data_IF_983451072700
#
_entry.id   IF_983451072700
#
_cell.length_a   1.000
_cell.length_b   1.000
_cell.length_c   1.000
_cell.angle_alpha   90.00
_cell.angle_beta   90.00
_cell.angle_gamma   90.00
#
_symmetry.space_group_name_H-M   'P 1'
#
loop_
_entity.id
_entity.type
_entity.pdbx_description
1 polymer ?
#
# COMPACT_ATOMS: atom_id res chain seq x y z
N UNK A 1 -12.57 10.82 14.02
CA UNK A 1 -13.52 10.08 13.56
C UNK A 1 -14.46 10.46 12.74
N UNK A 2 -15.19 11.73 12.10
CA UNK A 2 -16.10 12.05 11.08
C UNK A 2 -15.35 11.74 9.91
N UNK A 3 -14.03 12.08 9.53
CA UNK A 3 -13.23 11.53 8.34
C UNK A 3 -13.08 10.38 8.27
N UNK A 4 -13.27 9.27 9.07
CA UNK A 4 -12.81 7.93 8.89
C UNK A 4 -14.39 7.73 8.57
N UNK A 5 -15.73 7.73 9.08
CA UNK A 5 -16.62 7.47 8.36
C UNK A 5 -17.00 7.82 7.20
N UNK A 6 -16.68 8.72 6.38
CA UNK A 6 -16.41 9.68 5.01
C UNK A 6 -16.31 8.25 4.39
N UNK A 7 -14.73 7.47 4.89
CA UNK A 7 -14.07 7.31 4.01
C UNK A 7 -14.43 5.65 3.90
N UNK A 8 -14.58 5.21 5.50
CA UNK A 8 -16.05 3.86 4.98
C UNK A 8 -17.38 3.88 4.74
N UNK A 9 -18.09 5.01 4.48
CA UNK A 9 -19.23 5.26 3.11
C UNK A 9 -19.12 5.04 1.82
N UNK A 10 -17.72 5.96 1.49
CA UNK A 10 -17.31 6.26 0.19
C UNK A 10 -16.96 4.47 -0.17
N UNK A 11 -16.08 4.10 0.57
CA UNK A 11 -15.65 2.12 -0.24
C UNK A 11 -16.82 1.42 0.19
N UNK A 12 -17.71 1.47 0.87
CA UNK A 12 -19.08 0.61 0.90
C UNK A 12 -19.61 0.97 -0.66
N UNK A 13 -19.94 2.43 -0.80
CA UNK A 13 -20.66 2.96 -1.91
C UNK A 13 -20.04 2.34 -3.27
N UNK A 14 -18.63 1.94 -2.90
CA UNK A 14 -17.99 2.04 -4.21
C UNK A 14 -17.88 0.48 -4.63
N UNK A 15 -18.11 -0.32 -3.90
CA UNK A 15 -18.70 -2.06 -3.62
C UNK A 15 -19.37 -2.20 -4.24
N UNK A 16 -20.60 -1.43 -3.66
CA UNK A 16 -22.25 -1.77 -4.59
C UNK A 16 -22.20 -1.36 -6.20
N UNK A 17 -21.29 0.25 -6.22
CA UNK A 17 -21.62 0.76 -7.60
C UNK A 17 -20.53 -0.68 -8.54
N UNK A 18 -19.81 -0.83 -7.82
CA UNK A 18 -18.89 -2.27 -8.86
C UNK A 18 -19.79 -3.35 -8.74
N UNK A 19 -20.91 -3.79 -8.40
CA UNK A 19 -21.07 -5.02 -8.69
C UNK A 19 -22.49 -4.48 -9.82
N UNK A 20 -22.86 -3.34 -9.70
CA UNK A 20 -24.07 -3.05 -10.73
C UNK A 20 -23.40 -3.15 -12.17
N UNK A 21 -24.04 -3.44 -13.30
CA UNK A 21 -23.84 -3.90 -14.83
C UNK A 21 -24.14 -2.93 -15.50
N UNK A 22 -24.41 -1.36 -14.75
CA UNK A 22 -24.81 -0.06 -15.34
C UNK A 22 -23.44 0.62 -15.64
N UNK A 23 -22.01 0.17 -14.79
CA UNK A 23 -20.60 0.63 -14.75
C UNK A 23 -20.15 0.88 -16.29
N UNK A 24 -19.77 2.23 -16.48
CA UNK A 24 -19.17 2.42 -17.75
C UNK A 24 -17.87 1.28 -18.06
N UNK A 25 -17.78 0.98 -19.16
CA UNK A 25 -16.68 -0.12 -19.57
C UNK A 25 -15.42 0.67 -18.99
N UNK A 26 -15.09 1.86 -18.82
CA UNK A 26 -13.52 2.25 -18.98
C UNK A 26 -13.27 1.99 -17.26
N UNK A 27 -14.33 2.51 -16.54
CA UNK A 27 -14.34 1.82 -14.86
C UNK A 27 -14.21 0.43 -14.47
N UNK A 28 -14.03 -0.25 -15.66
CA UNK A 28 -14.54 -2.02 -15.17
C UNK A 28 -12.60 -2.42 -15.60
N UNK A 29 -12.01 -1.69 -15.91
CA UNK A 29 -10.58 -1.86 -16.82
C UNK A 29 -9.69 -2.04 -15.58
N UNK A 30 -9.19 -3.56 -15.21
CA UNK A 30 -8.25 -3.94 -14.05
C UNK A 30 -7.12 -2.88 -13.85
N UNK A 31 -6.70 -1.98 -15.37
CA UNK A 31 -5.82 -1.47 -14.82
C UNK A 31 -5.70 0.41 -14.62
N UNK A 32 -7.33 0.34 -14.43
CA UNK A 32 -7.48 1.61 -13.96
C UNK A 32 -6.86 2.09 -12.33
N UNK A 33 -7.06 0.78 -11.49
CA UNK A 33 -6.72 0.92 -10.37
C UNK A 33 -5.23 1.09 -10.03
N UNK A 34 -4.60 0.32 -11.01
CA UNK A 34 -2.85 0.39 -11.30
C UNK A 34 -2.51 2.12 -11.32
N UNK A 35 -2.92 2.55 -12.27
CA UNK A 35 -2.84 3.82 -12.92
C UNK A 35 -3.26 4.57 -11.86
N UNK A 36 -4.63 4.56 -11.04
CA UNK A 36 -4.85 5.09 -9.90
C UNK A 36 -3.67 5.24 -9.11
N UNK A 37 -2.85 4.06 -8.55
CA UNK A 37 -1.88 3.96 -7.65
C UNK A 37 -0.48 5.03 -8.19
N UNK A 38 -0.35 4.36 -9.65
CA UNK A 38 0.74 5.29 -10.05
C UNK A 38 0.52 7.02 -9.86
N UNK A 39 -0.92 7.62 -10.25
CA UNK A 39 -0.52 8.65 -9.98
C UNK A 39 -0.87 8.85 -8.05
N UNK A 40 -1.77 8.34 -7.71
CA UNK A 40 -1.26 8.82 -6.29
C UNK A 40 0.64 8.47 -5.83
N UNK A 41 1.11 7.63 -5.93
CA UNK A 41 2.41 7.51 -6.04
C UNK A 41 3.41 9.15 -6.30
N UNK A 42 3.05 9.31 -7.36
CA UNK A 42 3.57 10.79 -7.83
C UNK A 42 3.23 11.35 -7.05
N UNK A 43 1.87 11.84 -6.67
CA UNK A 43 1.47 12.60 -5.87
C UNK A 43 1.88 13.09 -4.44
N UNK A 44 2.00 11.95 -3.85
CA UNK A 44 2.66 11.65 -2.46
C UNK A 44 4.22 12.31 -2.77
N UNK A 45 5.05 11.52 -3.63
CA UNK A 45 5.99 11.80 -3.77
C UNK A 45 6.82 13.26 -4.16
N UNK A 46 5.79 14.04 -4.98
CA UNK A 46 5.41 15.82 -4.92
C UNK A 46 5.49 16.53 -3.34
N UNK A 47 4.31 15.81 -2.84
CA UNK A 47 3.90 16.09 -1.61
C UNK A 47 5.00 16.22 -0.85
N UNK A 48 6.21 15.20 -0.46
CA UNK A 48 6.83 15.01 0.17
C UNK A 48 8.08 15.38 -0.03
N UNK A 49 8.27 15.63 -1.50
CA UNK A 49 9.65 16.34 -2.50
C UNK A 49 9.70 18.30 -1.91
N UNK A 50 8.16 18.37 -1.97
CA UNK A 50 7.94 19.95 -1.46
C UNK A 50 8.08 20.07 -0.13
N UNK A 51 8.05 19.26 0.93
CA UNK A 51 8.42 19.30 2.03
C UNK A 51 9.77 19.29 2.84
N UNK A 52 10.27 20.43 2.96
CA UNK A 52 11.70 21.12 3.52
C UNK A 52 12.25 20.12 4.46
N UNK A 53 10.75 20.24 5.70
CA UNK A 53 11.54 19.57 6.89
C UNK A 53 11.96 18.21 6.55
N UNK A 54 10.98 17.43 5.54
CA UNK A 54 11.44 15.75 5.54
C UNK A 54 12.57 15.54 5.24
N UNK A 55 12.92 16.79 3.96
CA UNK A 55 14.52 16.62 3.66
C UNK A 55 15.75 17.27 4.50
N UNK A 56 15.46 18.18 5.56
CA UNK A 56 16.08 18.30 6.77
C UNK A 56 16.51 17.28 7.75
N UNK A 57 15.34 16.32 7.72
CA UNK A 57 15.15 15.36 8.97
C UNK A 57 16.21 14.25 7.74
N UNK A 58 15.82 13.90 7.14
CA UNK A 58 16.70 12.71 5.91
C UNK A 58 18.08 13.09 5.88
N UNK A 59 18.29 14.62 5.75
CA UNK A 59 20.36 14.71 5.76
C UNK A 59 20.69 15.04 7.48
N UNK A 60 20.07 14.64 8.20
CA UNK A 60 20.50 14.06 9.55
C UNK A 60 20.60 13.19 9.77
N UNK A 61 19.99 11.92 9.34
CA UNK A 61 19.85 10.71 9.66
C UNK A 61 21.07 10.19 8.97
N UNK A 62 21.52 9.46 10.34
CA UNK A 62 22.51 8.65 10.71
C UNK A 62 22.42 7.08 9.46
N UNK A 63 23.22 6.31 8.70
CA UNK A 63 22.78 5.32 7.90
C UNK A 63 22.51 4.08 9.03
N UNK A 64 23.04 4.49 10.32
CA UNK A 64 22.31 3.38 11.41
C UNK A 64 20.99 3.30 11.57
N UNK A 65 19.92 4.27 11.02
CA UNK A 65 18.59 4.30 10.73
C UNK A 65 18.28 3.75 10.13
N UNK A 66 18.67 3.14 8.82
CA UNK A 66 18.52 2.06 7.71
C UNK A 66 18.30 0.92 8.56
N UNK A 67 18.71 0.38 9.35
CA UNK A 67 18.70 -0.81 10.43
C UNK A 67 16.97 -1.07 10.52
N UNK A 68 16.23 0.14 10.50
CA UNK A 68 15.24 -0.06 11.16
C UNK A 68 14.24 -0.32 9.67
N UNK A 69 13.98 0.24 9.17
CA UNK A 69 12.83 -0.20 7.90
C UNK A 69 13.64 -1.89 7.14
N UNK A 70 15.55 -2.00 7.65
CA UNK A 70 15.75 -3.29 7.01
C UNK A 70 15.21 -4.25 8.24
N UNK A 71 15.21 -4.20 9.10
CA UNK A 71 14.51 -5.09 10.43
C UNK A 71 12.76 -5.34 9.97
N UNK A 72 12.59 -4.10 9.70
CA UNK A 72 11.09 -4.63 9.64
C UNK A 72 10.98 -5.22 8.27
N UNK A 73 11.95 -5.36 7.19
CA UNK A 73 11.89 -6.05 6.07
C UNK A 73 12.20 -7.75 6.31
N UNK A 74 12.79 -7.59 7.22
CA UNK A 74 13.23 -8.92 7.67
C UNK A 74 12.35 -9.52 8.10
N UNK A 75 12.04 -8.95 9.64
CA UNK A 75 10.43 -9.46 10.26
C UNK A 75 9.80 -9.52 9.46
N UNK A 76 9.17 -8.79 8.34
CA UNK A 76 7.72 -9.53 7.92
C UNK A 76 7.83 -10.21 6.72
N UNK A 77 9.26 -10.60 5.95
CA UNK A 77 9.42 -11.49 5.40
C UNK A 77 9.75 -13.16 6.36
N UNK A 78 9.97 -12.44 7.28
CA UNK A 78 10.00 -14.10 8.28
C UNK A 78 8.94 -14.63 8.99
N UNK A 79 7.99 -12.97 9.33
CA UNK A 79 6.53 -13.70 9.78
C UNK A 79 5.70 -14.32 8.70
N UNK A 80 5.88 -13.84 7.41
CA UNK A 80 4.86 -14.39 6.33
C UNK A 80 5.35 -16.05 5.95
N UNK A 81 6.52 -15.67 6.09
CA UNK A 81 7.07 -17.43 5.66
C UNK A 81 6.55 -17.76 7.08
N UNK A 82 6.15 -18.21 8.02
CA UNK A 82 6.02 -19.10 9.42
C UNK A 82 4.44 -18.79 8.87
N UNK A 83 3.91 -18.17 8.33
CA UNK A 83 2.36 -17.48 8.49
C UNK A 83 1.96 -18.76 7.19
N UNK A 84 2.90 -18.39 6.11
CA UNK A 84 2.62 -19.60 5.05
C UNK A 84 2.31 -20.93 5.56
N UNK A 85 2.96 -21.33 6.27
CA UNK A 85 2.58 -22.78 7.22
C UNK A 85 1.24 -22.44 7.09
N UNK A 86 0.38 -22.00 7.52
CA UNK A 86 -0.98 -22.26 8.14
C UNK A 86 -1.50 -22.53 6.72
N UNK A 87 -1.11 -22.28 5.64
CA UNK A 87 -2.01 -21.49 4.68
C UNK A 87 -1.40 -22.46 3.52
N UNK A 88 -1.73 -23.63 3.67
CA UNK A 88 -1.22 -24.71 2.46
C UNK A 88 -1.57 -24.63 1.27
N UNK A 89 -2.57 -23.71 0.70
CA UNK A 89 -2.96 -23.23 -0.92
C UNK A 89 -1.96 -22.32 -1.20
N UNK A 90 -1.40 -21.65 -0.60
CA UNK A 90 -0.42 -20.82 -1.31
C UNK A 90 0.79 -21.06 -1.30
N UNK A 91 1.56 -20.75 -2.20
CA UNK A 91 3.30 -21.13 -2.72
C UNK A 91 3.99 -20.00 -1.85
N UNK A 92 5.01 -20.72 -0.79
CA UNK A 92 5.89 -19.59 -0.54
C UNK A 92 6.35 -18.32 -0.90
N UNK A 93 6.77 -18.48 -2.23
CA UNK A 93 6.53 -17.49 -2.99
C UNK A 93 5.46 -16.15 -3.09
N UNK A 94 4.16 -17.02 -3.85
CA UNK A 94 2.93 -16.20 -3.42
C UNK A 94 2.96 -15.29 -2.55
N UNK A 95 2.54 -15.81 -1.27
CA UNK A 95 2.47 -15.49 0.35
C UNK A 95 3.67 -14.25 0.52
N UNK A 96 5.12 -14.61 0.49
CA UNK A 96 5.88 -13.19 0.42
C UNK A 96 6.00 -12.45 -0.66
N UNK A 97 5.50 -12.79 -2.00
CA UNK A 97 5.13 -11.34 -2.65
C UNK A 97 3.81 -10.55 -2.28
N UNK A 98 2.92 -11.29 -1.48
CA UNK A 98 1.92 -10.37 -1.04
C UNK A 98 2.44 -9.98 0.18
N UNK A 99 3.07 -10.16 1.31
CA UNK A 99 3.94 -9.64 2.24
C UNK A 99 4.82 -8.12 2.48
N UNK A 100 5.34 -8.49 0.89
CA UNK A 100 6.11 -7.42 0.64
C UNK A 100 5.80 -6.26 0.17
N UNK A 101 4.78 -5.92 0.44
CA UNK A 101 4.17 -5.07 -0.02
C UNK A 101 4.49 -3.60 0.63
N UNK A 102 5.32 -4.20 1.96
CA UNK A 102 6.00 -2.54 3.04
C UNK A 102 5.04 -1.84 2.79
N UNK A 103 4.16 -1.34 3.26
CA UNK A 103 3.29 0.15 3.07
C UNK A 103 3.31 1.18 2.28
N UNK A 104 3.02 0.09 0.89
CA UNK A 104 2.23 0.66 -0.08
C UNK A 104 0.79 0.89 -0.26
N UNK A 105 0.25 0.42 0.64
CA UNK A 105 -1.35 0.66 0.82
C UNK A 105 -1.68 1.75 1.85
N UNK A 106 -0.82 1.94 2.64
CA UNK A 106 -0.63 2.96 3.85
C UNK A 106 -0.78 4.01 2.69
N UNK A 107 -0.68 4.64 1.98
CA UNK A 107 -0.26 6.01 0.96
C UNK A 107 -1.92 7.10 1.38
#
# INVERSE_FOLDING_TARGET
MKGSLLVLAVFVLGIFAGTQPGLPMFLRRPDLALYALYLLLFLVGVGMGANQQAWKMLRRLNLRILLVPLGVIVGTLVGVALFSLLLPALSLRQALAVGAGFGYYSL
#
